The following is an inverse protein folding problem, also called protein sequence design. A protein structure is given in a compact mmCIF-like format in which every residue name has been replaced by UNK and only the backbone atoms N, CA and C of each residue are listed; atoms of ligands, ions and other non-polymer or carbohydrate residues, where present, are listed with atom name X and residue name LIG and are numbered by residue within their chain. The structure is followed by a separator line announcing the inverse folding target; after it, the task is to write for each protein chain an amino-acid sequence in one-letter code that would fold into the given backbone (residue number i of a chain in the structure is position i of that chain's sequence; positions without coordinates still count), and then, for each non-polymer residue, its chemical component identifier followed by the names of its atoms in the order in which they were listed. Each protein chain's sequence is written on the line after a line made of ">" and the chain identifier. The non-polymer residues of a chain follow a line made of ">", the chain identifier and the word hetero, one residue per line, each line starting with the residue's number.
data_IF_439290785283
#
_entry.id   IF_439290785283
#
_cell.length_a   1.000
_cell.length_b   1.000
_cell.length_c   1.000
_cell.angle_alpha   90.00
_cell.angle_beta   90.00
_cell.angle_gamma   90.00
#
_symmetry.space_group_name_H-M   'P 1'
#
loop_
_entity.id
_entity.type
_entity.pdbx_description
1 polymer ?
#
# COMPACT_ATOMS: atom_id res chain seq x y z
N UNK A 1 -9.60 5.28 5.58
CA UNK A 1 -8.94 4.55 6.00
C UNK A 1 -8.07 3.43 5.05
N UNK A 2 -6.74 2.99 5.77
CA UNK A 2 -5.61 2.20 4.61
C UNK A 2 -6.40 1.04 5.26
N UNK A 3 -6.37 0.19 3.98
CA UNK A 3 -6.98 -1.31 4.22
C UNK A 3 -5.58 -2.25 4.03
N UNK A 4 -4.51 -2.81 4.74
CA UNK A 4 -3.78 -3.70 4.26
C UNK A 4 -4.23 -5.02 4.06
N UNK A 5 -3.16 -6.12 3.72
CA UNK A 5 -3.09 -7.39 4.03
C UNK A 5 -2.17 -7.67 5.18
N UNK A 6 -2.33 -8.93 5.72
CA UNK A 6 -2.06 -9.65 6.92
C UNK A 6 -0.51 -10.16 6.77
N UNK A 7 0.34 -10.03 5.31
CA UNK A 7 1.57 -10.52 5.79
C UNK A 7 2.56 -9.28 5.80
N UNK A 8 4.08 -9.51 5.76
CA UNK A 8 4.24 -8.38 5.65
C UNK A 8 4.51 -7.48 4.68
N UNK A 9 4.32 -8.02 3.55
CA UNK A 9 4.10 -7.03 2.79
C UNK A 9 2.83 -5.90 2.51
N UNK A 10 1.96 -6.67 3.40
CA UNK A 10 1.18 -5.84 3.48
C UNK A 10 0.63 -5.19 5.10
N UNK A 11 1.32 -5.43 5.81
CA UNK A 11 1.46 -4.39 6.83
C UNK A 11 2.61 -3.58 6.31
N UNK A 12 3.66 -3.42 5.77
CA UNK A 12 4.58 -2.61 5.58
C UNK A 12 4.25 -1.55 4.84
N UNK A 13 3.25 -2.04 3.39
CA UNK A 13 2.63 -1.41 2.70
C UNK A 13 1.46 -0.24 3.80
N UNK A 14 0.69 -0.82 4.72
CA UNK A 14 -0.05 -0.03 5.96
C UNK A 14 0.89 1.15 6.31
N UNK A 15 2.04 0.86 6.65
CA UNK A 15 2.70 1.30 7.30
C UNK A 15 3.07 2.38 6.74
N UNK A 16 3.98 2.23 5.40
CA UNK A 16 4.41 3.23 4.21
C UNK A 16 3.03 4.62 4.04
N UNK A 17 2.16 4.37 3.94
CA UNK A 17 1.04 4.69 3.84
C UNK A 17 0.47 5.64 4.72
N UNK A 18 0.06 4.90 5.62
CA UNK A 18 -0.45 5.86 7.02
C UNK A 18 0.80 6.93 7.46
N UNK A 19 2.20 6.22 7.56
CA UNK A 19 3.03 7.43 7.92
C UNK A 19 3.12 8.95 6.74
N UNK A 20 2.89 8.45 5.92
CA UNK A 20 2.51 9.61 4.48
C UNK A 20 1.30 10.37 4.94
N UNK A 21 0.13 9.46 5.14
CA UNK A 21 -0.69 10.65 5.22
C UNK A 21 -0.78 11.14 6.37
N UNK A 22 -0.51 10.50 8.01
CA UNK A 22 -0.06 11.33 8.94
C UNK A 22 0.53 12.99 8.88
N UNK A 23 2.01 12.57 8.42
CA UNK A 23 2.71 13.29 7.85
C UNK A 23 2.13 14.86 6.84
N UNK A 24 0.89 14.26 6.24
CA UNK A 24 0.11 15.16 5.26
C UNK A 24 -0.99 15.99 6.37
N UNK A 25 -1.11 15.64 7.20
CA UNK A 25 -2.02 16.09 8.41
C UNK A 25 -3.79 15.74 8.19
N UNK A 26 -3.59 14.14 7.54
CA UNK A 26 -5.04 13.23 7.45
C UNK A 26 -5.07 13.00 8.58
N UNK A 27 -6.64 13.03 8.80
CA UNK A 27 -7.24 11.58 9.93
C UNK A 27 -7.51 10.26 9.04
N UNK A 28 -6.30 9.48 9.61
CA UNK A 28 -6.10 8.00 8.89
C UNK A 28 -6.37 6.89 10.27
N UNK A 29 -6.95 5.99 9.95
CA UNK A 29 -7.33 4.69 10.28
C UNK A 29 -6.61 3.39 9.27
N UNK A 30 -6.56 2.47 9.83
CA UNK A 30 -6.22 1.29 9.49
C UNK A 30 -6.92 0.21 10.04
N UNK A 31 -7.14 -0.69 8.92
CA UNK A 31 -7.59 -2.36 9.10
C UNK A 31 -6.55 -3.25 8.47
N UNK A 32 -6.32 -4.49 9.38
CA UNK A 32 -5.47 -5.58 8.76
C UNK A 32 -6.52 -6.99 8.85
N UNK A 33 -6.56 -7.21 8.10
CA UNK A 33 -7.31 -8.45 8.09
C UNK A 33 -6.41 -9.49 8.65
N UNK A 34 -7.62 -10.33 10.13
CA UNK A 34 -6.93 -11.35 10.84
C UNK A 34 -7.23 -12.88 9.35
N UNK A 35 -6.06 -13.44 9.61
CA UNK A 35 -5.43 -14.57 8.68
C UNK A 35 -6.55 -15.59 8.09
N UNK A 36 -6.99 -16.18 9.86
CA UNK A 36 -7.79 -17.08 10.36
C UNK A 36 -9.06 -16.87 9.89
N UNK A 37 -9.87 -15.69 10.34
CA UNK A 37 -11.04 -15.42 10.39
C UNK A 37 -11.59 -14.28 9.19
N UNK A 38 -10.36 -13.53 8.12
CA UNK A 38 -11.01 -12.91 7.21
C UNK A 38 -10.31 -13.38 6.32
N UNK A 39 -9.11 -14.17 6.18
CA UNK A 39 -8.83 -14.50 4.79
C UNK A 39 -7.89 -13.13 3.96
N UNK A 40 -7.77 -13.27 3.32
CA UNK A 40 -6.64 -12.48 2.14
C UNK A 40 -7.93 -11.21 1.23
N UNK A 41 -7.24 -10.15 1.80
CA UNK A 41 -7.74 -8.99 0.91
C UNK A 41 -8.87 -8.96 1.30
N UNK A 42 -9.55 -7.68 0.95
CA UNK A 42 -10.59 -6.82 2.20
C UNK A 42 -11.95 -7.24 0.96
N UNK A 43 -12.74 -7.41 1.93
CA UNK A 43 -14.22 -8.15 2.05
C UNK A 43 -15.25 -7.89 1.98
N UNK A 44 -16.55 -8.08 1.83
CA UNK A 44 -17.71 -7.36 2.62
C UNK A 44 -17.78 -7.07 3.71
N UNK A 45 -17.16 -7.81 4.62
CA UNK A 45 -17.07 -7.31 6.41
C UNK A 45 -16.02 -6.60 6.52
N UNK A 46 -15.20 -6.41 5.83
CA UNK A 46 -13.71 -5.75 6.10
C UNK A 46 -14.02 -3.97 5.60
N UNK A 47 -14.84 -3.89 5.06
CA UNK A 47 -15.62 -3.18 3.96
C UNK A 47 -16.65 -2.15 5.28
N UNK A 48 -17.00 -2.94 5.45
CA UNK A 48 -18.45 -2.62 6.86
C UNK A 48 -17.75 -2.01 8.26
N UNK A 49 -16.20 -2.84 8.26
CA UNK A 49 -15.69 -2.35 9.14
C UNK A 49 -14.80 -1.06 9.26
N UNK A 50 -14.59 -1.01 7.80
CA UNK A 50 -14.02 0.79 7.24
C UNK A 50 -14.77 1.43 7.40
N UNK A 51 -16.29 1.37 7.36
CA UNK A 51 -17.69 1.90 6.90
C UNK A 51 -17.97 2.81 8.79
N UNK A 52 -17.92 1.44 9.41
CA UNK A 52 -18.25 1.38 10.85
C UNK A 52 -17.24 2.77 11.68
N UNK A 53 -15.93 2.91 11.06
CA UNK A 53 -14.91 3.46 11.19
C UNK A 53 -15.28 4.98 11.03
N UNK A 54 -16.40 5.13 9.93
CA UNK A 54 -16.35 6.78 9.32
C UNK A 54 -15.51 6.89 8.29
N UNK A 55 -15.14 5.85 7.55
CA UNK A 55 -14.23 6.16 6.35
C UNK A 55 -15.00 7.02 5.55
N UNK A 56 -14.57 8.47 4.98
CA UNK A 56 -14.79 8.70 3.86
C UNK A 56 -14.24 8.34 2.48
N UNK A 57 -13.21 7.91 2.87
CA UNK A 57 -12.21 7.08 1.57
C UNK A 57 -11.39 6.00 2.01
N UNK A 58 -11.56 4.71 1.37
CA UNK A 58 -10.57 3.98 1.61
C UNK A 58 -9.50 3.80 0.37
N UNK A 59 -8.30 3.58 1.19
CA UNK A 59 -7.36 3.11 0.46
C UNK A 59 -6.80 1.45 0.58
N UNK A 60 -6.95 0.71 -0.29
CA UNK A 60 -6.02 -0.55 -0.05
C UNK A 60 -4.49 -0.82 -0.23
N UNK A 61 -4.58 -1.25 0.23
CA UNK A 61 -2.49 -1.78 -0.47
C UNK A 61 -2.13 -3.19 -0.19
N UNK A 62 -1.91 -3.50 -1.26
CA UNK A 62 -1.10 -4.90 -1.41
C UNK A 62 -2.60 -5.94 -1.49
N UNK A 63 -3.31 -5.71 -1.99
CA UNK A 63 -4.39 -6.18 -2.09
C UNK A 63 -6.06 -5.27 -2.72
N UNK A 64 -6.81 -5.19 -3.60
CA UNK A 64 -7.89 -4.98 -3.67
C UNK A 64 -8.06 -5.16 -5.23
N UNK A 65 -7.16 -5.58 -6.14
CA UNK A 65 -7.25 -6.02 -7.81
C UNK A 65 -8.55 -6.85 -7.94
N UNK A 66 -8.72 -7.45 -7.13
CA UNK A 66 -9.82 -9.15 -7.36
C UNK A 66 -10.41 -8.89 -6.51
N UNK A 67 -11.14 -7.61 -5.86
CA UNK A 67 -11.92 -7.36 -4.29
C UNK A 67 -13.47 -6.92 -4.76
N UNK A 68 -14.02 -7.70 -6.32
CA UNK A 68 -14.80 -7.06 -6.83
C UNK A 68 -16.46 -7.03 -5.65
N UNK A 69 -17.05 -7.67 -5.48
CA UNK A 69 -17.83 -7.69 -3.95
C UNK A 69 -17.65 -6.15 -3.26
N UNK A 70 -16.92 -6.18 -2.27
CA UNK A 70 -16.65 -5.34 -1.15
C UNK A 70 -16.30 -4.37 -2.31
N UNK A 71 -15.92 -4.19 -3.49
CA UNK A 71 -15.61 -2.72 -4.21
C UNK A 71 -17.05 -2.20 -4.75
N UNK A 72 -18.03 -3.43 -4.90
CA UNK A 72 -19.33 -2.99 -5.41
C UNK A 72 -20.17 -2.53 -4.40
N UNK A 73 -19.80 -2.61 -3.24
CA UNK A 73 -20.64 -2.70 -2.03
C UNK A 73 -19.98 -1.53 -1.74
N UNK A 74 -19.05 -0.74 -1.53
CA UNK A 74 -18.52 0.53 -1.78
C UNK A 74 -19.02 1.81 -2.42
N UNK A 75 -19.29 0.95 -3.72
CA UNK A 75 -19.69 1.90 -4.93
C UNK A 75 -21.20 1.96 -4.24
N UNK A 76 -22.02 1.11 -3.95
CA UNK A 76 -23.23 1.29 -3.29
C UNK A 76 -23.63 1.69 -2.59
N UNK A 77 -22.45 1.83 -1.37
CA UNK A 77 -22.40 3.00 -0.12
C UNK A 77 -22.14 4.56 -0.41
N UNK A 78 -21.90 4.51 -1.79
CA UNK A 78 -21.21 6.14 -2.03
C UNK A 78 -19.88 6.30 -1.69
N UNK A 79 -18.68 5.48 -1.02
CA UNK A 79 -17.57 5.23 -0.83
C UNK A 79 -16.31 5.23 -1.94
N UNK A 80 -15.87 6.55 -2.09
CA UNK A 80 -13.91 5.81 -2.89
C UNK A 80 -13.64 5.30 -2.42
N UNK A 81 -12.84 4.19 -3.39
CA UNK A 81 -11.63 3.42 -3.22
C UNK A 81 -10.78 3.29 -3.84
N UNK A 82 -9.49 3.81 -3.26
CA UNK A 82 -8.16 3.84 -3.92
C UNK A 82 -7.39 2.30 -4.15
N UNK A 83 -7.23 1.63 -5.01
CA UNK A 83 -6.46 0.29 -5.09
C UNK A 83 -5.51 0.45 -5.29
N UNK A 84 -4.34 0.29 -4.53
CA UNK A 84 -2.52 -0.08 -4.85
C UNK A 84 -2.25 -1.34 -4.82
N UNK A 85 -2.06 -1.79 -5.83
CA UNK A 85 -1.49 -3.66 -5.44
C UNK A 85 -0.65 -4.05 -6.58
N UNK A 86 -0.25 -5.05 -6.55
CA UNK A 86 0.51 -5.54 -7.55
C UNK A 86 0.68 -7.06 -7.95
N UNK A 87 -0.66 -7.47 -7.21
CA UNK A 87 -0.91 -8.69 -7.66
C UNK A 87 -1.85 -8.78 -9.40
N UNK A 88 -1.49 -10.25 -10.10
CA UNK A 88 -1.84 -10.30 -11.58
C UNK A 88 -3.48 -10.01 -11.77
N UNK A 89 -4.04 -9.57 -12.02
CA UNK A 89 -5.00 -9.14 -13.18
C UNK A 89 -5.80 -10.41 -13.56
N UNK A 90 -6.63 -10.91 -12.82
CA UNK A 90 -7.20 -12.56 -13.70
C UNK A 90 -8.35 -12.22 -14.85
N UNK A 91 -8.79 -11.09 -14.40
CA UNK A 91 -10.67 -10.77 -14.99
C UNK A 91 -10.36 -9.18 -15.18
N UNK A 92 -11.78 -8.55 -15.33
CA UNK A 92 -11.82 -7.11 -15.52
C UNK A 92 -11.59 -6.62 -14.23
N UNK A 93 -11.12 -5.01 -14.07
CA UNK A 93 -11.11 -4.10 -13.28
C UNK A 93 -12.06 -4.06 -12.08
N UNK A 94 -12.31 -4.03 -10.90
CA UNK A 94 -13.23 -3.93 -9.85
C UNK A 94 -13.48 -2.43 -9.98
N UNK A 95 -14.46 -2.35 -9.34
CA UNK A 95 -15.12 -1.12 -9.25
C UNK A 95 -14.57 0.11 -8.51
N UNK A 96 -13.48 0.11 -8.74
CA UNK A 96 -12.72 1.27 -7.80
C UNK A 96 -12.97 2.69 -8.34
N UNK A 97 -13.24 3.74 -7.81
CA UNK A 97 -12.10 5.36 -7.96
C UNK A 97 -10.92 4.66 -8.86
N UNK A 98 -9.95 4.57 -8.11
CA UNK A 98 -8.83 4.28 -8.89
C UNK A 98 -7.86 2.98 -8.68
N UNK A 99 -7.42 2.87 -9.67
CA UNK A 99 -6.48 1.40 -9.63
C UNK A 99 -5.07 1.52 -10.13
N UNK A 100 -4.10 1.94 -9.00
CA UNK A 100 -2.30 1.73 -9.09
C UNK A 100 -2.16 0.38 -8.95
N UNK A 101 -1.48 -0.33 -10.27
CA UNK A 101 -0.62 -1.93 -10.28
C UNK A 101 -0.38 -2.13 -11.65
N UNK A 102 1.03 -2.23 -11.28
CA UNK A 102 2.50 -2.17 -12.61
C UNK A 102 1.25 -3.27 -13.30
N UNK A 103 0.44 -4.31 -12.55
CA UNK A 103 0.44 -5.70 -13.60
C UNK A 103 -1.13 -5.47 -14.26
N UNK A 104 -1.89 -4.56 -13.95
CA UNK A 104 -3.15 -4.65 -14.96
C UNK A 104 -2.44 -4.55 -16.61
N UNK A 105 -3.39 -5.05 -17.18
CA UNK A 105 -3.30 -5.50 -18.46
C UNK A 105 -3.12 -4.12 -19.38
N UNK A 106 -3.69 -3.14 -19.28
CA UNK A 106 -3.28 -1.67 -19.70
C UNK A 106 -2.19 -1.06 -19.12
N UNK A 107 -1.19 -1.04 -18.09
CA UNK A 107 -0.26 -0.83 -17.94
C UNK A 107 1.02 -1.00 -18.38
N UNK A 108 1.55 0.50 -18.61
CA UNK A 108 3.67 0.10 -19.59
C UNK A 108 4.05 0.18 -18.66
N UNK A 109 3.72 0.44 -17.21
CA UNK A 109 5.05 0.65 -16.62
C UNK A 109 6.07 -0.58 -16.53
N UNK A 110 7.26 -0.33 -16.60
CA UNK A 110 8.65 -0.74 -17.58
C UNK A 110 8.18 -2.35 -16.49
N UNK A 111 8.50 -2.07 -15.09
CA UNK A 111 8.91 -2.97 -13.97
C UNK A 111 7.73 -3.60 -13.25
N UNK A 112 7.48 -5.03 -13.54
CA UNK A 112 6.36 -5.60 -13.22
C UNK A 112 6.71 -6.47 -11.50
N UNK A 113 8.10 -6.48 -11.94
CA UNK A 113 8.49 -7.09 -10.32
C UNK A 113 8.38 -6.61 -8.86
N UNK A 114 7.99 -5.15 -8.61
CA UNK A 114 7.41 -4.72 -7.73
C UNK A 114 6.53 -5.73 -6.67
N UNK A 115 6.97 -5.03 -5.17
CA UNK A 115 6.19 -6.14 -4.42
C UNK A 115 5.21 -4.76 -3.73
N UNK A 116 4.05 -4.96 -3.26
CA UNK A 116 3.36 -4.23 -2.71
C UNK A 116 3.37 -2.62 -1.81
N UNK A 117 4.77 -2.95 -0.80
CA UNK A 117 4.80 -2.17 -0.42
C UNK A 117 6.00 -0.86 -1.45
N UNK A 118 6.55 -1.70 -2.53
CA UNK A 118 7.08 -0.84 -3.83
C UNK A 118 6.14 -0.14 -4.76
N UNK A 119 5.38 -0.76 -4.32
CA UNK A 119 3.67 -0.13 -5.51
C UNK A 119 3.09 1.20 -4.46
N UNK A 120 2.98 1.09 -2.91
CA UNK A 120 2.51 1.85 -1.87
C UNK A 120 4.00 2.58 -1.99
N UNK A 121 5.11 2.56 -1.85
CA UNK A 121 6.41 3.68 -1.75
C UNK A 121 6.04 4.73 -3.06
N UNK A 122 6.03 4.07 -4.23
CA UNK A 122 5.87 5.09 -5.87
C UNK A 122 4.68 5.91 -5.65
N UNK A 123 3.74 5.33 -4.82
CA UNK A 123 2.45 6.55 -5.15
C UNK A 123 2.45 7.51 -4.18
N UNK A 124 3.20 7.18 -2.74
CA UNK A 124 3.93 8.12 -1.97
C UNK A 124 5.34 8.91 -2.44
N UNK A 125 5.75 8.24 -3.08
CA UNK A 125 6.83 9.16 -4.20
C UNK A 125 6.05 10.60 -5.01
N UNK A 126 4.98 9.92 -5.68
CA UNK A 126 4.49 10.79 -6.33
C UNK A 126 3.57 11.87 -5.65
N UNK A 127 2.84 11.53 -4.32
CA UNK A 127 2.32 12.46 -3.83
C UNK A 127 2.57 13.40 -2.97
N UNK A 128 4.11 12.72 -3.00
CA UNK A 128 4.82 14.09 -1.49
C UNK A 128 5.62 14.99 -2.43
N UNK A 129 5.35 15.28 -3.93
CA UNK A 129 5.80 16.32 -4.84
C UNK A 129 4.97 17.33 -4.75
N UNK A 130 3.80 17.20 -3.91
CA UNK A 130 2.03 18.04 -3.86
C UNK A 130 2.18 18.57 -2.53
N UNK A 131 2.83 17.80 -1.87
CA UNK A 131 2.85 18.04 -0.23
C UNK A 131 3.84 18.59 0.62
N UNK A 132 4.90 18.21 -0.17
CA UNK A 132 6.40 18.34 0.37
C UNK A 132 7.52 19.39 -0.42
N UNK A 133 8.69 20.21 0.45
CA UNK A 133 9.57 20.58 -0.43
C UNK A 133 10.82 19.55 -0.81
N UNK A 134 11.45 19.79 -1.60
CA UNK A 134 12.68 19.17 -2.30
C UNK A 134 13.48 18.57 -1.59
N UNK A 135 14.15 19.27 -0.69
CA UNK A 135 14.99 18.75 0.22
C UNK A 135 14.30 17.83 1.41
N UNK A 136 12.95 18.55 2.02
CA UNK A 136 12.48 17.49 3.34
C UNK A 136 11.56 16.50 2.18
N UNK A 137 10.88 16.30 1.54
CA UNK A 137 11.13 15.21 0.75
C UNK A 137 11.76 14.21 0.53
N UNK A 138 13.26 14.47 0.16
CA UNK A 138 14.37 13.68 -0.06
C UNK A 138 14.42 12.97 1.42
N UNK A 139 14.71 13.80 2.28
CA UNK A 139 14.94 13.01 3.43
C UNK A 139 13.75 12.55 4.29
N UNK A 140 12.41 12.83 3.65
CA UNK A 140 11.28 12.02 4.15
C UNK A 140 10.82 10.36 3.61
N UNK A 141 11.02 10.30 2.65
CA UNK A 141 11.15 9.49 1.36
C UNK A 141 12.35 7.99 1.94
N UNK A 142 13.49 9.24 2.21
CA UNK A 142 14.33 8.31 2.95
C UNK A 142 14.15 7.54 4.43
N UNK A 143 13.43 8.38 4.84
CA UNK A 143 13.09 7.48 6.36
C UNK A 143 11.96 6.29 6.30
N UNK A 144 11.51 6.25 4.69
CA UNK A 144 10.84 4.97 4.74
C UNK A 144 11.35 3.89 4.05
N UNK A 145 12.42 3.86 3.68
CA UNK A 145 13.27 2.80 3.12
C UNK A 145 14.03 1.43 3.79
N UNK A 146 13.31 1.71 5.08
CA UNK A 146 13.62 0.11 6.11
C UNK A 146 12.23 -0.08 5.88
N UNK A 147 10.97 0.25 6.02
CA UNK A 147 9.77 -0.58 5.55
C UNK A 147 9.79 -0.86 4.09
N UNK A 148 9.92 0.13 3.16
CA UNK A 148 10.22 -0.91 1.62
C UNK A 148 11.11 -2.27 1.75
N UNK A 149 11.85 -1.64 2.53
CA UNK A 149 13.46 -2.78 2.31
C UNK A 149 12.65 -4.00 3.14
N UNK A 150 12.24 -4.27 3.90
CA UNK A 150 11.36 -4.90 4.73
C UNK A 150 10.53 -5.39 4.14
N UNK A 151 9.27 -4.99 3.61
CA UNK A 151 8.19 -5.64 2.45
C UNK A 151 8.76 -6.64 1.31
N UNK A 152 9.42 -5.80 0.60
CA UNK A 152 10.40 -6.05 -0.63
C UNK A 152 10.76 -7.76 -0.46
N UNK A 153 12.00 -7.91 0.69
CA UNK A 153 12.82 -8.97 1.09
C UNK A 153 11.66 -10.31 1.61
N UNK A 154 10.88 -9.71 2.33
CA UNK A 154 9.84 -10.25 2.79
C UNK A 154 8.60 -11.23 1.85
N UNK A 155 8.32 -10.27 1.17
CA UNK A 155 7.38 -11.20 -0.18
C UNK A 155 8.20 -11.68 -1.12
N UNK A 156 9.37 -11.83 -0.87
CA UNK A 156 10.49 -12.70 -1.69
C UNK A 156 10.68 -12.13 -3.23
N UNK A 157 9.89 -10.76 -3.40
CA UNK A 157 10.18 -10.11 -4.66
C UNK A 157 11.54 -9.66 -5.14
N UNK A 158 11.75 -10.10 -6.60
CA UNK A 158 13.14 -10.24 -7.16
C UNK A 158 13.84 -8.47 -6.74
N UNK A 159 14.87 -8.88 -6.30
CA UNK A 159 16.01 -7.88 -5.77
C UNK A 159 16.53 -7.43 -6.99
N UNK A 160 16.33 -7.01 -7.85
CA UNK A 160 16.71 -6.76 -9.28
C UNK A 160 16.15 -5.21 -9.42
N UNK A 161 16.91 -4.84 -10.92
CA UNK A 161 15.89 -3.52 -11.12
C UNK A 161 15.96 -2.34 -10.06
N UNK A 162 14.26 -2.35 -10.47
CA UNK A 162 14.06 -1.01 -9.48
C UNK A 162 13.64 -1.30 -7.89
N UNK A 163 13.71 -2.34 -7.80
CA UNK A 163 13.42 -2.96 -6.34
C UNK A 163 14.67 -2.92 -5.40
N UNK A 164 16.00 -3.02 -6.26
CA UNK A 164 17.42 -3.15 -5.61
C UNK A 164 17.54 -1.53 -5.11
N UNK A 165 17.25 -0.29 -5.96
CA UNK A 165 17.08 0.78 -5.44
C UNK A 165 16.87 1.12 -4.13
N UNK A 166 15.81 1.13 -3.49
CA UNK A 166 15.30 1.18 -1.82
C UNK A 166 15.69 0.09 -1.47
N UNK A 167 15.71 -1.15 -1.43
CA UNK A 167 16.67 -2.10 -0.94
C UNK A 167 17.75 -2.05 -0.37
N UNK A 168 18.45 -2.33 -1.54
CA UNK A 168 20.08 -1.42 -0.76
C UNK A 168 20.01 -0.36 0.52
N UNK A 169 19.71 0.87 0.29
CA UNK A 169 20.10 1.46 1.37
C UNK A 169 19.01 1.42 2.63
N UNK A 170 18.01 0.79 1.82
CA UNK A 170 16.49 0.42 3.81
C UNK A 170 17.28 -0.92 4.64
N UNK A 171 18.07 -1.62 3.61
CA UNK A 171 18.50 -2.85 4.96
C UNK A 171 19.71 -1.53 6.02
N UNK A 172 20.07 -1.25 5.23
CA UNK A 172 21.54 -0.30 5.86
C UNK A 172 20.70 0.57 7.10
N UNK A 173 19.67 1.19 6.41
CA UNK A 173 18.66 1.70 7.32
C UNK A 173 17.84 1.24 8.57
N UNK A 174 17.75 -0.11 8.34
CA UNK A 174 16.87 -0.93 9.44
C UNK A 174 17.89 -1.18 10.29
N UNK A 175 19.61 -1.16 10.19
CA UNK A 175 20.42 -1.16 11.10
C UNK A 175 20.26 -0.24 12.43
N UNK A 176 19.52 0.76 11.70
CA UNK A 176 19.69 2.37 12.82
C UNK A 176 18.19 2.57 13.06
N UNK A 177 17.41 1.82 12.27
CA UNK A 177 15.97 2.35 12.83
C UNK A 177 15.33 2.62 13.89
N UNK A 178 14.83 3.83 14.55
CA UNK A 178 13.99 4.20 15.67
C UNK A 178 12.39 3.37 15.56
N UNK A 179 12.19 2.40 14.43
CA UNK A 179 10.60 2.22 14.79
C UNK A 179 10.49 0.95 15.68
N UNK A 180 9.90 1.16 16.71
CA UNK A 180 9.74 -0.08 17.38
C UNK A 180 9.64 -1.48 17.08
N UNK A 181 8.81 -1.80 15.73
CA UNK A 181 8.44 -2.54 15.37
C UNK A 181 9.63 -3.33 14.51
N UNK A 182 10.43 -2.83 14.89
CA UNK A 182 12.16 -3.01 13.80
C UNK A 182 12.97 -3.10 14.51
N UNK A 183 12.73 -3.00 15.69
CA UNK A 183 13.59 -3.30 16.79
C UNK A 183 13.58 -4.95 17.69
#
# INVERSE_FOLDING_TARGET
>A
VVFGDYDVDGISSTAVMLDFLDACGARCDYILPDRHNDGYGIKPAGLRRALEKGADLIVTVDNGISAFEALELAKAEGIDVIVIDHHTQTRDLPPAHSIVNPNRRDCDYPFKGLAGVGVAFKVVQALSEAFMDGRERRGYLNSLLDLVALGTVAAVAPVLAENRVPVRPGLQAMTRTKRAGLR
#
